data_IF_311862288568
#
_entry.id   IF_311862288568
#
_cell.length_a   1.000
_cell.length_b   1.000
_cell.length_c   1.000
_cell.angle_alpha   90.00
_cell.angle_beta   90.00
_cell.angle_gamma   90.00
#
_symmetry.space_group_name_H-M   'P 1'
#
loop_
_entity.id
_entity.type
_entity.pdbx_description
1 polymer ?
#
# COMPACT_ATOMS: atom_id res chain seq x y z
N UNK A 1 -12.32 -12.16 -7.78
CA UNK A 1 -12.19 -11.07 -8.02
C UNK A 1 -13.61 -10.13 -8.02
N UNK A 2 -13.80 -9.44 -6.55
CA UNK A 2 -14.69 -8.53 -6.28
C UNK A 2 -14.90 -7.26 -7.17
N UNK A 3 -16.09 -7.36 -7.41
CA UNK A 3 -16.59 -5.59 -8.63
C UNK A 3 -16.71 -4.60 -7.98
N UNK A 4 -15.26 -3.54 -8.13
CA UNK A 4 -15.51 -2.58 -7.89
C UNK A 4 -16.50 -2.07 -8.43
N UNK A 5 -18.09 -1.34 -8.32
CA UNK A 5 -18.87 -1.06 -8.76
C UNK A 5 -18.77 0.52 -8.39
N UNK A 6 -17.88 1.21 -8.93
CA UNK A 6 -19.10 2.59 -8.99
C UNK A 6 -18.54 4.02 -7.59
N UNK A 7 -18.00 3.58 -6.75
CA UNK A 7 -17.02 4.96 -6.11
C UNK A 7 -17.19 5.91 -7.23
N UNK A 8 -17.67 7.34 -7.42
CA UNK A 8 -17.06 7.88 -8.48
C UNK A 8 -15.85 8.76 -7.15
N UNK A 9 -14.93 8.60 -7.78
CA UNK A 9 -13.34 9.49 -7.30
C UNK A 9 -13.80 10.83 -7.16
N UNK A 10 -14.10 11.12 -6.60
CA UNK A 10 -13.62 12.75 -6.76
C UNK A 10 -12.77 13.19 -6.90
N UNK A 11 -12.38 13.86 -7.79
CA UNK A 11 -10.80 14.20 -8.02
C UNK A 11 -10.44 15.04 -7.23
N UNK A 12 -8.90 15.16 -6.60
CA UNK A 12 -8.68 16.66 -5.71
C UNK A 12 -9.21 18.03 -6.55
N UNK A 13 -8.69 17.99 -8.12
CA UNK A 13 -9.38 18.97 -9.17
C UNK A 13 -10.76 19.39 -9.22
N UNK A 14 -11.56 18.41 -8.65
CA UNK A 14 -12.82 18.64 -9.01
C UNK A 14 -13.27 19.11 -7.89
N UNK A 15 -12.72 18.28 -6.86
CA UNK A 15 -13.28 19.04 -5.12
C UNK A 15 -12.98 20.51 -5.12
N UNK A 16 -11.73 20.81 -5.73
CA UNK A 16 -10.93 21.73 -5.52
C UNK A 16 -11.96 23.00 -6.76
N UNK A 17 -12.07 22.67 -7.49
CA UNK A 17 -13.20 23.33 -8.29
C UNK A 17 -14.22 23.86 -7.83
N UNK A 18 -15.32 22.89 -7.86
CA UNK A 18 -15.91 23.15 -7.04
C UNK A 18 -16.15 24.05 -5.67
N UNK A 19 -15.00 24.26 -5.05
CA UNK A 19 -14.88 24.76 -3.81
C UNK A 19 -14.70 26.52 -4.43
N UNK A 20 -13.42 26.58 -5.62
CA UNK A 20 -13.46 28.13 -6.05
C UNK A 20 -14.69 28.47 -7.00
N UNK A 21 -15.47 27.44 -7.13
CA UNK A 21 -17.12 28.07 -8.33
C UNK A 21 -17.91 28.79 -6.70
N UNK A 22 -18.03 27.74 -5.81
CA UNK A 22 -18.94 28.32 -4.53
C UNK A 22 -17.96 29.80 -3.73
N UNK A 23 -16.67 29.92 -3.59
CA UNK A 23 -16.42 30.99 -3.66
C UNK A 23 -16.31 31.99 -4.28
N UNK A 24 -16.31 32.19 -5.95
CA UNK A 24 -16.90 33.15 -6.43
C UNK A 24 -17.97 33.29 -6.58
N UNK A 25 -18.73 32.33 -6.48
CA UNK A 25 -20.39 32.75 -6.13
C UNK A 25 -20.83 33.55 -5.14
N UNK A 26 -20.55 32.94 -4.06
CA UNK A 26 -20.54 33.76 -2.88
C UNK A 26 -19.85 35.50 -2.62
N UNK A 27 -18.64 35.43 -3.53
CA UNK A 27 -17.99 36.81 -3.61
C UNK A 27 -19.10 37.97 -4.60
N UNK A 28 -19.26 37.23 -5.57
CA UNK A 28 -20.68 37.62 -6.16
C UNK A 28 -21.70 38.24 -5.57
N UNK A 29 -22.32 37.50 -4.75
CA UNK A 29 -23.69 37.66 -3.92
C UNK A 29 -23.62 38.93 -3.41
N UNK A 30 -21.93 38.65 -2.60
CA UNK A 30 -22.10 39.90 -1.44
C UNK A 30 -21.94 41.62 -1.88
N UNK A 31 -21.40 41.58 -2.99
CA UNK A 31 -21.17 42.42 -4.25
C UNK A 31 -22.90 42.86 -4.31
N UNK A 32 -23.57 42.01 -4.57
CA UNK A 32 -25.10 42.41 -5.29
C UNK A 32 -25.85 42.82 -3.81
N UNK A 33 -25.69 42.49 -2.97
CA UNK A 33 -26.04 42.85 -1.82
C UNK A 33 -25.73 44.19 -0.89
N UNK A 34 -24.18 44.68 -1.23
CA UNK A 34 -24.00 45.89 -0.73
C UNK A 34 -24.25 46.98 -1.88
N UNK A 35 -24.38 46.40 -3.04
CA UNK A 35 -24.74 47.21 -3.88
C UNK A 35 -26.58 47.50 -3.49
N UNK A 36 -27.34 46.68 -3.27
CA UNK A 36 -28.86 46.78 -2.68
C UNK A 36 -29.21 47.82 -1.33
N UNK A 37 -28.05 47.12 -0.63
CA UNK A 37 -28.01 48.17 0.45
C UNK A 37 -27.67 49.89 0.06
N UNK A 38 -26.72 49.96 -0.52
CA UNK A 38 -26.54 51.53 -1.13
C UNK A 38 -27.73 52.10 -2.00
N UNK A 39 -28.70 51.05 -2.81
CA UNK A 39 -29.27 51.68 -3.33
C UNK A 39 -30.73 51.89 -2.26
N UNK A 40 -30.48 51.18 -1.57
CA UNK A 40 -31.71 51.39 -0.68
C UNK A 40 -31.61 52.70 0.24
N UNK A 41 -30.33 53.36 0.85
CA UNK A 41 -29.84 53.82 1.65
C UNK A 41 -29.84 55.46 0.87
N UNK A 42 -29.50 55.23 -0.62
CA UNK A 42 -29.85 56.63 -1.11
C UNK A 42 -31.39 56.73 -2.10
N UNK A 43 -32.59 55.52 -1.59
CA UNK A 43 -33.71 55.86 -2.25
C UNK A 43 -34.72 56.16 -0.85
N UNK A 44 -34.11 55.45 0.22
CA UNK A 44 -34.61 56.33 1.46
C UNK A 44 -34.80 58.05 1.86
N UNK A 45 -33.32 58.13 1.17
CA UNK A 45 -33.35 59.67 1.24
C UNK A 45 -34.52 60.28 0.09
N UNK A 46 -34.80 59.94 -0.85
CA UNK A 46 -35.97 60.18 -1.87
C UNK A 46 -37.40 59.97 -1.99
N UNK A 47 -37.61 58.83 -1.36
CA UNK A 47 -39.29 58.55 -1.42
C UNK A 47 -39.70 57.83 -0.28
N UNK A 48 -40.73 58.12 0.26
CA UNK A 48 -41.16 58.27 1.93
C UNK A 48 -42.10 56.99 1.67
N UNK A 49 -42.61 55.82 0.71
CA UNK A 49 -43.22 55.19 0.78
C UNK A 49 -42.86 53.85 0.64
N UNK A 50 -41.27 53.76 0.12
CA UNK A 50 -40.49 52.74 1.12
C UNK A 50 -40.52 51.01 0.77
N UNK A 51 -41.57 50.79 0.19
CA UNK A 51 -42.14 49.55 -0.37
C UNK A 51 -41.15 48.68 -1.32
N UNK A 52 -40.94 49.19 -2.16
CA UNK A 52 -39.99 48.55 -3.17
C UNK A 52 -38.77 48.50 -3.26
N UNK A 53 -37.86 49.12 -2.05
CA UNK A 53 -36.70 49.07 -1.87
C UNK A 53 -36.14 48.65 -0.60
N UNK A 54 -36.86 48.10 0.28
CA UNK A 54 -37.09 47.11 1.26
C UNK A 54 -37.03 45.65 0.93
N UNK A 55 -38.50 45.46 -0.70
CA UNK A 55 -38.44 44.18 -1.09
C UNK A 55 -36.70 43.60 -1.71
N UNK A 56 -36.21 44.79 -2.39
CA UNK A 56 -35.30 44.35 -3.01
C UNK A 56 -33.80 43.96 -2.09
N UNK A 57 -33.99 44.77 -1.29
CA UNK A 57 -32.96 44.43 0.23
C UNK A 57 -33.48 43.09 0.93
N UNK A 58 -34.31 42.84 0.65
CA UNK A 58 -35.00 41.17 1.30
C UNK A 58 -34.56 40.19 0.35
N UNK A 59 -34.95 40.01 -0.64
CA UNK A 59 -34.62 39.80 -1.85
C UNK A 59 -32.56 39.64 -1.99
N UNK A 60 -32.08 40.44 -1.53
CA UNK A 60 -30.71 40.25 -1.68
C UNK A 60 -30.13 39.96 -0.19
N UNK A 61 -30.61 39.75 0.87
CA UNK A 61 -30.23 39.37 2.11
C UNK A 61 -30.65 38.01 1.87
N UNK A 62 -31.55 37.78 1.52
CA UNK A 62 -31.95 36.14 0.96
C UNK A 62 -31.25 35.50 0.18
N UNK A 63 -30.77 35.94 -0.80
CA UNK A 63 -29.47 35.47 -1.69
C UNK A 63 -28.22 35.15 -0.96
N UNK A 64 -27.87 35.74 -0.11
CA UNK A 64 -26.51 35.76 0.70
C UNK A 64 -26.59 34.25 1.56
N UNK A 65 -27.65 34.66 2.23
CA UNK A 65 -28.42 33.43 3.23
C UNK A 65 -28.19 32.24 2.48
N UNK A 66 -29.10 31.66 1.19
CA UNK A 66 -28.62 31.01 0.69
C UNK A 66 -27.19 30.31 0.03
N UNK A 67 -26.60 31.55 -0.21
CA UNK A 67 -25.33 31.37 -1.37
C UNK A 67 -24.57 31.03 -0.25
N UNK A 68 -24.68 31.24 1.59
CA UNK A 68 -24.02 31.11 2.69
C UNK A 68 -24.21 29.83 3.10
N UNK A 69 -25.67 29.28 2.91
CA UNK A 69 -25.78 27.68 3.32
C UNK A 69 -25.27 26.87 2.44
N UNK A 70 -25.32 27.21 1.30
CA UNK A 70 -24.61 26.00 0.34
C UNK A 70 -22.85 26.25 0.65
N UNK A 71 -22.58 27.73 0.86
CA UNK A 71 -21.48 27.24 1.41
C UNK A 71 -20.73 26.54 2.30
N UNK A 72 -21.53 26.22 3.10
CA UNK A 72 -21.67 25.67 4.58
C UNK A 72 -21.15 24.11 4.26
N UNK A 73 -22.84 23.62 3.39
CA UNK A 73 -23.00 22.53 3.02
C UNK A 73 -21.54 21.92 2.18
N UNK A 74 -21.17 22.53 1.30
CA UNK A 74 -19.90 22.17 0.52
C UNK A 74 -18.32 22.10 1.22
N UNK A 75 -17.98 23.13 2.60
CA UNK A 75 -17.34 22.53 3.28
C UNK A 75 -17.17 21.59 4.27
N UNK A 76 -18.97 21.02 4.68
CA UNK A 76 -19.29 19.77 5.21
C UNK A 76 -18.92 18.49 4.55
N UNK A 77 -19.38 18.85 3.46
CA UNK A 77 -19.50 17.35 2.24
C UNK A 77 -18.19 17.21 2.40
N UNK A 78 -16.47 18.54 1.74
CA UNK A 78 -15.57 18.41 1.75
C UNK A 78 -14.89 17.89 3.19
N UNK A 79 -15.14 18.32 4.34
CA UNK A 79 -14.54 17.97 5.50
C UNK A 79 -14.85 16.56 5.75
N UNK A 80 -15.49 15.95 5.38
CA UNK A 80 -16.37 14.21 5.61
C UNK A 80 -15.63 13.84 4.11
N UNK A 81 -15.10 14.40 3.02
CA UNK A 81 -14.29 13.63 1.77
C UNK A 81 -12.73 13.20 2.25
N UNK A 82 -12.03 14.82 3.11
CA UNK A 82 -10.97 14.50 3.33
C UNK A 82 -10.63 14.12 4.91
N UNK A 83 -11.28 13.58 5.44
CA UNK A 83 -11.91 12.65 7.28
C UNK A 83 -11.85 11.40 6.19
N UNK A 84 -12.62 10.71 5.58
CA UNK A 84 -12.34 9.41 5.06
C UNK A 84 -11.70 9.25 4.12
N UNK A 85 -10.57 9.98 3.15
CA UNK A 85 -9.28 9.86 2.90
C UNK A 85 -8.24 9.72 3.96
N UNK A 86 -8.41 10.49 4.64
CA UNK A 86 -7.20 10.65 5.63
C UNK A 86 -7.38 9.31 6.61
N UNK A 87 -8.43 8.54 6.83
CA UNK A 87 -8.60 7.09 7.20
C UNK A 87 -8.06 6.08 6.54
N UNK A 88 -8.67 6.20 5.35
CA UNK A 88 -8.08 5.71 4.19
C UNK A 88 -6.51 5.34 3.87
N UNK A 89 -5.78 6.55 4.06
CA UNK A 89 -4.87 6.92 4.07
C UNK A 89 -3.76 6.14 5.20
N UNK A 90 -4.11 6.58 6.46
CA UNK A 90 -3.92 6.26 7.65
C UNK A 90 -3.66 4.71 8.14
N UNK A 91 -5.36 4.22 7.42
CA UNK A 91 -5.02 2.49 7.35
C UNK A 91 -3.86 1.82 6.16
N UNK A 92 -3.72 2.27 5.08
CA UNK A 92 -3.16 2.06 4.04
C UNK A 92 -1.49 1.97 4.68
N UNK A 93 -0.98 3.24 5.44
CA UNK A 93 0.17 3.58 6.22
C UNK A 93 0.55 2.50 7.17
N UNK A 94 -0.68 1.89 7.85
CA UNK A 94 -0.59 0.57 9.12
C UNK A 94 0.05 -0.40 8.19
N UNK A 95 -0.95 -0.49 7.08
CA UNK A 95 -0.71 -2.01 6.45
C UNK A 95 0.65 -2.25 5.95
N UNK A 96 0.98 -1.28 5.03
CA UNK A 96 2.67 -0.72 4.85
C UNK A 96 3.63 -1.36 6.10
N UNK A 97 3.54 -0.18 6.96
CA UNK A 97 4.10 -0.42 8.33
C UNK A 97 4.01 -1.84 8.09
N UNK A 98 3.09 -2.69 8.78
CA UNK A 98 2.88 -3.97 9.38
C UNK A 98 3.95 -5.10 8.71
N UNK A 99 3.57 -4.97 7.31
CA UNK A 99 4.01 -5.64 6.37
C UNK A 99 5.70 -5.55 5.86
N UNK A 100 5.98 -4.48 6.25
CA UNK A 100 7.18 -4.59 6.39
C UNK A 100 7.95 -4.87 7.17
N UNK A 101 7.40 -5.26 8.85
CA UNK A 101 7.85 -5.73 9.64
C UNK A 101 8.30 -6.88 9.77
N UNK A 102 7.18 -7.91 8.84
CA UNK A 102 7.59 -9.06 8.69
C UNK A 102 7.95 -9.68 7.33
N UNK A 103 8.52 -9.14 6.77
CA UNK A 103 9.54 -9.37 5.54
C UNK A 103 10.97 -9.63 6.23
N UNK A 104 11.37 -8.83 7.35
CA UNK A 104 12.74 -9.37 7.91
C UNK A 104 12.72 -10.37 8.51
N UNK A 105 11.36 -11.06 8.79
CA UNK A 105 11.91 -12.21 9.47
C UNK A 105 11.89 -13.51 8.42
N UNK A 106 11.07 -13.35 7.15
CA UNK A 106 11.34 -13.94 6.25
C UNK A 106 12.65 -13.90 5.35
N UNK A 107 13.67 -12.87 5.48
CA UNK A 107 14.30 -12.60 4.98
C UNK A 107 15.91 -13.52 5.96
N UNK A 108 15.32 -13.64 7.31
CA UNK A 108 16.19 -14.59 8.34
C UNK A 108 15.81 -15.52 7.96
N UNK A 109 14.65 -16.60 7.54
CA UNK A 109 14.72 -17.56 7.57
C UNK A 109 15.33 -17.65 6.72
N UNK A 110 15.49 -17.55 5.18
CA UNK A 110 15.69 -17.50 3.61
C UNK A 110 17.12 -17.46 4.33
N UNK A 111 17.94 -16.71 4.73
CA UNK A 111 19.39 -16.78 5.50
C UNK A 111 19.30 -18.53 6.26
N UNK A 112 18.76 -18.77 6.91
CA UNK A 112 18.85 -19.79 7.71
C UNK A 112 18.92 -21.02 6.73
N UNK A 113 17.74 -21.52 6.34
CA UNK A 113 17.89 -22.08 4.64
C UNK A 113 18.87 -22.19 3.75
N UNK A 114 19.51 -20.82 3.44
CA UNK A 114 20.48 -21.24 2.86
C UNK A 114 21.78 -21.91 3.40
N UNK A 115 21.86 -21.22 4.64
CA UNK A 115 22.78 -21.73 5.12
C UNK A 115 22.95 -23.41 5.04
N UNK A 116 21.24 -23.83 5.59
CA UNK A 116 21.36 -25.63 5.33
C UNK A 116 21.68 -26.29 4.19
N UNK A 117 21.02 -25.45 3.24
CA UNK A 117 21.55 -25.99 2.26
C UNK A 117 23.01 -25.92 1.96
N UNK A 118 23.51 -24.95 2.10
CA UNK A 118 25.43 -25.31 1.79
C UNK A 118 25.61 -26.11 2.61
N UNK A 119 25.25 -26.81 3.23
CA UNK A 119 26.03 -27.99 3.92
C UNK A 119 24.91 -29.10 4.02
N UNK A 120 24.63 -29.37 3.03
CA UNK A 120 24.04 -30.22 2.67
C UNK A 120 24.58 -31.03 1.16
N UNK A 121 24.43 -32.50 1.26
CA UNK A 121 25.11 -33.43 0.02
C UNK A 121 24.59 -33.09 -1.58
N UNK A 122 23.23 -32.56 -1.43
CA UNK A 122 22.97 -31.81 -2.59
C UNK A 122 23.59 -30.67 -2.94
N UNK A 123 23.61 -29.71 -2.37
CA UNK A 123 24.41 -28.69 -2.69
C UNK A 123 26.10 -29.05 -3.36
N UNK A 124 26.50 -29.68 -2.51
CA UNK A 124 28.29 -30.60 -2.64
C UNK A 124 27.53 -31.12 -4.52
N UNK A 125 26.73 -31.82 -4.34
CA UNK A 125 26.40 -32.33 -6.24
C UNK A 125 25.93 -31.11 -6.60
N UNK A 126 25.47 -30.39 -7.07
CA UNK A 126 25.25 -29.23 -7.56
C UNK A 126 26.59 -28.56 -8.36
N UNK A 127 27.92 -28.36 -7.05
CA UNK A 127 28.69 -27.83 -7.13
C UNK A 127 29.49 -28.30 -7.58
N UNK A 128 29.76 -29.91 -7.45
CA UNK A 128 30.40 -31.01 -8.50
C UNK A 128 30.78 -30.84 -9.69
N UNK A 129 28.86 -30.85 -10.24
CA UNK A 129 28.50 -30.57 -11.30
C UNK A 129 28.66 -29.04 -11.93
N UNK A 130 28.52 -28.48 -11.43
CA UNK A 130 28.92 -26.74 -12.04
C UNK A 130 30.18 -26.96 -12.13
N UNK A 131 31.32 -27.75 -11.62
CA UNK A 131 32.87 -27.36 -11.76
C UNK A 131 32.90 -27.91 -12.83
N UNK A 132 32.29 -29.23 -12.72
CA UNK A 132 32.74 -30.22 -14.31
C UNK A 132 32.52 -29.41 -15.62
N UNK A 133 31.35 -28.51 -15.66
CA UNK A 133 30.51 -28.19 -16.66
C UNK A 133 31.20 -26.77 -17.20
N UNK A 134 31.38 -25.85 -16.04
CA UNK A 134 31.90 -24.89 -16.43
C UNK A 134 33.38 -24.28 -15.65
N UNK A 135 34.11 -25.15 -14.76
CA UNK A 135 35.02 -24.56 -14.37
C UNK A 135 34.96 -23.92 -12.77
N UNK A 136 34.02 -23.36 -12.91
CA UNK A 136 32.93 -22.26 -12.16
C UNK A 136 32.23 -22.89 -10.89
N UNK A 137 31.75 -22.05 -9.48
CA UNK A 137 30.92 -22.93 -8.61
C UNK A 137 29.70 -22.10 -9.58
N UNK A 138 28.55 -22.54 -8.85
CA UNK A 138 27.04 -22.31 -9.18
C UNK A 138 26.84 -20.40 -8.60
N UNK A 139 26.00 -20.23 -9.52
CA UNK A 139 25.95 -18.58 -9.12
C UNK A 139 24.97 -18.47 -7.68
N UNK A 140 25.38 -17.92 -6.95
CA UNK A 140 24.51 -18.23 -4.97
C UNK A 140 25.89 -18.17 -4.32
N UNK A 141 26.59 -16.83 -4.17
CA UNK A 141 27.80 -16.85 -3.04
C UNK A 141 26.68 -16.28 -1.98
N UNK A 142 25.80 -15.72 -2.02
CA UNK A 142 25.14 -15.12 -0.84
C UNK A 142 23.35 -15.59 -0.87
N UNK A 143 22.87 -15.44 0.06
CA UNK A 143 21.31 -15.67 0.06
C UNK A 143 20.73 -15.02 -1.04
N UNK A 144 21.19 -13.94 -1.57
CA UNK A 144 20.57 -12.77 -2.50
C UNK A 144 20.77 -13.15 -4.01
N UNK A 145 21.81 -13.89 -4.20
CA UNK A 145 22.49 -14.38 -4.88
C UNK A 145 21.68 -15.65 -6.01
N UNK A 146 21.49 -16.40 -5.08
CA UNK A 146 20.76 -17.66 -5.37
C UNK A 146 18.96 -17.40 -5.31
N UNK A 147 18.83 -16.30 -4.41
CA UNK A 147 17.67 -16.07 -4.46
C UNK A 147 16.77 -15.40 -5.95
N UNK A 148 17.60 -14.63 -6.27
CA UNK A 148 17.65 -13.88 -8.23
C UNK A 148 18.09 -14.47 -9.33
N UNK A 149 18.73 -15.82 -8.79
CA UNK A 149 18.86 -17.27 -9.49
C UNK A 149 17.39 -17.78 -9.76
N UNK A 150 16.78 -18.37 -8.26
CA UNK A 150 15.50 -18.98 -8.53
C UNK A 150 14.59 -18.32 -9.09
N UNK A 151 14.78 -16.87 -8.90
CA UNK A 151 13.64 -16.08 -9.74
C UNK A 151 13.96 -16.03 -10.88
N UNK A 152 15.31 -15.59 -11.85
CA UNK A 152 15.23 -15.96 -12.80
C UNK A 152 14.66 -17.36 -13.39
N UNK A 153 14.94 -17.97 -12.90
CA UNK A 153 14.91 -19.63 -13.54
C UNK A 153 12.92 -19.74 -13.39
N UNK A 154 12.18 -18.90 -12.09
CA UNK A 154 11.37 -19.26 -12.61
C UNK A 154 10.29 -18.30 -13.61
N UNK A 155 10.64 -17.21 -13.74
CA UNK A 155 10.72 -16.57 -15.06
C UNK A 155 10.66 -17.06 -15.97
N UNK A 156 11.42 -17.79 -16.38
CA UNK A 156 12.17 -18.23 -17.57
C UNK A 156 10.60 -19.86 -18.07
N UNK A 157 10.39 -20.31 -16.85
CA UNK A 157 9.59 -21.42 -16.82
C UNK A 157 8.29 -20.66 -17.43
N UNK A 158 8.22 -19.57 -16.60
CA UNK A 158 6.96 -18.85 -16.85
C UNK A 158 6.46 -18.47 -17.94
N UNK A 159 7.75 -17.80 -18.45
CA UNK A 159 7.43 -17.47 -20.05
C UNK A 159 7.66 -18.69 -21.26
N UNK A 160 7.88 -20.03 -20.93
CA UNK A 160 7.96 -20.99 -21.63
C UNK A 160 9.27 -20.87 -22.24
N UNK A 161 10.52 -20.44 -21.95
CA UNK A 161 11.85 -20.47 -22.36
C UNK A 161 12.45 -21.14 -21.94
N UNK A 162 12.42 -22.94 -22.58
CA UNK A 162 13.04 -23.94 -22.10
C UNK A 162 14.54 -24.33 -22.45
N UNK A 163 15.28 -23.03 -23.06
CA UNK A 163 16.19 -22.57 -23.41
C UNK A 163 16.96 -21.87 -22.82
N UNK A 164 16.31 -21.25 -21.75
CA UNK A 164 17.26 -20.34 -21.28
C UNK A 164 18.26 -20.58 -20.40
N UNK A 165 19.21 -19.59 -20.03
CA UNK A 165 20.72 -20.06 -19.61
C UNK A 165 20.26 -19.99 -18.17
N UNK A 166 19.62 -19.67 -17.53
CA UNK A 166 18.56 -20.28 -16.08
C UNK A 166 18.44 -21.67 -15.71
N UNK A 167 18.01 -22.11 -16.57
CA UNK A 167 17.61 -23.60 -16.55
C UNK A 167 17.97 -24.90 -17.23
N UNK A 168 19.88 -24.64 -16.82
CA UNK A 168 20.66 -25.30 -16.95
C UNK A 168 20.92 -26.40 -15.03
N UNK A 169 21.20 -27.82 -15.92
CA UNK A 169 21.09 -28.88 -14.93
C UNK A 169 21.71 -28.11 -13.42
N UNK A 170 22.79 -27.78 -13.23
CA UNK A 170 23.53 -27.57 -11.86
C UNK A 170 22.79 -26.57 -10.98
N UNK A 171 21.63 -26.05 -12.03
CA UNK A 171 21.15 -24.46 -11.57
C UNK A 171 19.73 -25.21 -10.75
N UNK A 172 19.25 -26.12 -12.12
CA UNK A 172 17.93 -27.21 -11.37
C UNK A 172 18.34 -27.70 -9.83
N UNK A 173 19.78 -28.35 -9.77
CA UNK A 173 20.54 -29.06 -8.45
C UNK A 173 20.18 -28.04 -7.44
N UNK A 174 20.73 -26.98 -7.51
CA UNK A 174 20.96 -25.72 -6.95
C UNK A 174 19.34 -25.61 -6.07
N UNK A 175 18.47 -25.13 -6.79
CA UNK A 175 17.16 -25.04 -6.59
C UNK A 175 16.58 -26.23 -5.69
N UNK A 176 16.71 -27.39 -6.25
CA UNK A 176 15.86 -28.84 -5.28
C UNK A 176 17.13 -28.53 -3.97
N UNK A 177 18.21 -28.73 -3.89
CA UNK A 177 19.63 -28.60 -2.76
C UNK A 177 18.09 -27.04 -2.14
N UNK A 178 17.98 -25.84 -2.27
CA UNK A 178 17.73 -25.13 -1.35
C UNK A 178 16.11 -25.22 -1.00
N UNK A 179 15.05 -25.67 -2.07
CA UNK A 179 13.83 -26.45 -1.63
C UNK A 179 13.58 -27.93 -0.58
N UNK A 180 14.81 -28.67 -0.74
CA UNK A 180 14.98 -29.37 0.73
C UNK A 180 15.57 -28.52 1.50
N UNK A 181 16.55 -27.82 1.63
CA UNK A 181 16.82 -26.69 2.79
C UNK A 181 15.51 -26.24 3.60
N UNK A 182 14.68 -25.50 2.82
CA UNK A 182 13.38 -24.67 3.40
C UNK A 182 12.37 -26.21 4.05
N UNK A 183 12.08 -27.18 3.15
CA UNK A 183 11.50 -28.14 3.50
C UNK A 183 12.06 -28.74 4.84
N UNK A 184 13.33 -28.90 5.04
CA UNK A 184 14.07 -29.28 5.99
C UNK A 184 13.77 -28.38 7.88
N UNK A 185 13.60 -27.29 7.18
CA UNK A 185 13.70 -25.92 8.22
C UNK A 185 11.71 -26.08 9.04
N UNK A 186 11.04 -26.89 8.06
CA UNK A 186 9.79 -27.49 8.23
C UNK A 186 8.29 -26.18 7.52
N UNK A 187 9.10 -25.59 6.71
CA UNK A 187 8.26 -25.24 5.79
C UNK A 187 7.94 -25.45 4.45
N UNK A 188 6.77 -26.09 4.35
CA UNK A 188 6.83 -26.43 2.86
C UNK A 188 6.31 -25.25 1.59
N UNK A 189 6.87 -26.16 0.55
CA UNK A 189 7.34 -25.24 -0.69
C UNK A 189 6.28 -24.29 -1.24
N UNK A 190 4.45 -24.34 -0.82
CA UNK A 190 3.62 -24.18 -1.33
C UNK A 190 3.27 -22.58 -0.05
N UNK A 191 3.36 -23.00 1.02
CA UNK A 191 4.00 -22.27 2.00
C UNK A 191 5.19 -21.00 1.84
N UNK A 192 6.12 -21.62 1.04
CA UNK A 192 7.20 -20.37 1.33
C UNK A 192 6.95 -19.11 -0.09
N UNK A 193 6.24 -20.09 -1.01
CA UNK A 193 5.88 -19.04 -2.25
C UNK A 193 4.86 -18.19 -1.55
N UNK A 194 4.10 -18.56 -1.02
CA UNK A 194 3.14 -17.20 -0.44
C UNK A 194 3.95 -16.65 0.83
N UNK A 195 4.54 -16.61 1.17
CA UNK A 195 6.00 -16.15 1.65
C UNK A 195 6.71 -14.81 1.01
N UNK A 196 6.92 -15.41 0.13
CA UNK A 196 7.59 -14.88 -1.44
C UNK A 196 6.60 -13.67 -1.95
N UNK A 197 5.62 -14.49 -2.16
CA UNK A 197 4.52 -13.51 -2.49
C UNK A 197 4.34 -11.96 -1.65
N UNK A 198 4.38 -12.42 -0.24
CA UNK A 198 3.88 -11.32 0.57
C UNK A 198 5.17 -10.10 0.67
N UNK A 199 6.55 -11.13 0.41
CA UNK A 199 7.71 -10.32 0.18
C UNK A 199 7.62 -9.12 -0.58
N UNK A 200 7.08 -9.87 -2.04
CA UNK A 200 6.94 -8.47 -3.07
C UNK A 200 6.22 -7.82 -3.15
N UNK A 201 4.79 -7.99 -2.60
CA UNK A 201 4.04 -7.27 -2.00
C UNK A 201 4.42 -5.75 -1.53
N UNK A 202 5.15 -6.37 -0.58
CA UNK A 202 6.00 -5.27 0.28
C UNK A 202 7.11 -4.85 0.07
N UNK A 203 7.44 -4.77 -1.16
CA UNK A 203 8.92 -4.31 -1.47
C UNK A 203 8.88 -2.57 -1.80
N UNK A 204 7.57 -2.06 -1.64
CA UNK A 204 7.18 -0.72 -2.16
C UNK A 204 6.81 -0.23 -1.04
N UNK A 205 7.35 -0.51 -0.06
CA UNK A 205 7.05 0.05 1.32
C UNK A 205 8.18 0.77 2.05
N UNK A 206 9.19 0.69 1.30
CA UNK A 206 10.63 1.30 2.17
C UNK A 206 10.58 2.86 2.50
N UNK A 207 11.15 2.95 3.43
CA UNK A 207 11.51 4.12 4.16
C UNK A 207 11.23 5.00 5.70
N UNK A 208 10.42 3.94 6.54
CA UNK A 208 9.62 5.06 7.69
C UNK A 208 9.55 4.00 8.35
N UNK A 209 10.08 3.42 9.02
CA UNK A 209 10.63 2.57 10.12
C UNK A 209 11.34 2.40 10.81
N UNK A 210 12.32 3.24 11.90
CA UNK A 210 13.28 3.00 12.89
C UNK A 210 12.32 1.81 13.80
N UNK A 211 11.82 0.60 13.55
CA UNK A 211 11.66 -0.43 14.51
C UNK A 211 12.39 -1.05 14.39
N UNK A 212 13.60 -0.83 14.96
CA UNK A 212 14.90 -2.15 15.23
C UNK A 212 13.85 -3.19 15.61
N UNK A 213 14.11 -4.61 15.05
CA UNK A 213 14.05 -6.01 15.66
C UNK A 213 13.62 -6.06 16.88
N UNK A 214 12.27 -5.88 17.29
CA UNK A 214 11.41 -6.23 18.16
C UNK A 214 11.75 -8.21 18.00
N UNK A 215 11.71 -8.78 18.95
CA UNK A 215 12.19 -10.35 18.81
C UNK A 215 11.00 -11.30 18.14
N UNK A 216 11.57 -12.15 17.75
CA UNK A 216 10.21 -13.48 16.89
C UNK A 216 8.84 -13.59 17.77
N UNK A 217 9.60 -13.43 19.14
CA UNK A 217 8.57 -13.70 20.25
C UNK A 217 7.36 -12.67 20.32
N UNK A 218 8.01 -11.56 19.98
CA UNK A 218 6.96 -9.99 20.36
C UNK A 218 6.47 -9.90 19.40
N UNK A 219 7.13 -10.07 17.86
CA UNK A 219 6.18 -10.15 16.59
C UNK A 219 4.93 -11.06 16.20
N UNK A 220 5.68 -12.64 17.08
CA UNK A 220 4.36 -13.47 17.11
C UNK A 220 2.84 -12.96 17.88
N UNK A 221 3.32 -12.62 18.74
CA UNK A 221 2.17 -11.94 19.91
C UNK A 221 1.58 -10.70 18.92
N UNK A 222 2.42 -9.89 18.55
CA UNK A 222 1.58 -8.81 17.50
C UNK A 222 0.88 -9.42 16.38
N UNK A 223 1.64 -10.48 15.46
CA UNK A 223 0.79 -11.23 14.55
C UNK A 223 -0.37 -11.86 15.20
N UNK A 224 -0.86 -12.49 15.87
CA UNK A 224 -1.49 -12.57 16.72
C UNK A 224 -2.98 -12.33 17.19
N UNK A 225 -2.46 -11.01 17.60
CA UNK A 225 -3.49 -10.06 18.39
C UNK A 225 -4.35 -9.24 16.73
N UNK A 226 -3.01 -8.72 16.04
CA UNK A 226 -3.45 -8.17 15.19
C UNK A 226 -2.81 -8.32 13.55
N UNK A 227 -4.28 -9.00 12.68
CA UNK A 227 -3.74 -8.88 11.24
C UNK A 227 -4.45 -8.69 10.30
N UNK A 228 -3.90 -7.57 9.48
CA UNK A 228 -5.28 -6.80 8.44
C UNK A 228 -5.66 -7.78 7.68
N UNK A 229 -7.37 -7.65 7.16
CA UNK A 229 -7.86 -8.85 6.64
C UNK A 229 -7.20 -9.09 4.90
N UNK A 230 -6.37 -8.32 4.68
CA UNK A 230 -5.68 -8.22 3.41
C UNK A 230 -4.69 -9.46 3.35
N UNK A 231 -4.37 -9.81 4.46
CA UNK A 231 -2.84 -10.55 4.39
C UNK A 231 -3.02 -12.02 6.01
N UNK A 232 -4.87 -12.30 5.74
CA UNK A 232 -5.56 -13.55 6.09
C UNK A 232 -4.79 -14.62 5.67
N UNK A 233 -4.53 -14.88 4.29
CA UNK A 233 -3.62 -15.85 3.85
C UNK A 233 -2.45 -16.05 4.15
N UNK A 234 -1.87 -14.72 4.40
CA UNK A 234 0.02 -15.67 5.18
C UNK A 234 -0.08 -15.26 6.69
N UNK A 235 -1.14 -15.32 7.19
CA UNK A 235 -0.67 -15.63 8.79
C UNK A 235 -0.29 -16.87 8.84
N UNK A 236 -0.74 -17.75 8.50
CA UNK A 236 -0.28 -19.78 9.07
C UNK A 236 1.41 -19.19 8.46
N UNK A 237 1.83 -19.11 7.13
CA UNK A 237 3.33 -19.09 6.92
C UNK A 237 3.80 -18.60 7.80
N UNK A 238 3.56 -16.94 7.96
CA UNK A 238 4.37 -16.28 8.57
C UNK A 238 4.32 -16.56 10.47
N UNK A 239 3.29 -17.03 10.79
CA UNK A 239 3.63 -17.58 12.16
C UNK A 239 4.43 -19.07 12.34
N UNK A 240 4.52 -19.69 11.04
CA UNK A 240 5.43 -21.09 10.77
C UNK A 240 6.82 -20.22 11.07
N UNK A 241 7.17 -19.39 10.28
CA UNK A 241 8.60 -18.77 10.45
C UNK A 241 8.77 -18.33 11.36
N UNK A 242 8.68 -17.42 12.08
CA UNK A 242 8.17 -16.87 13.68
C UNK A 242 8.71 -17.96 14.46
N UNK A 243 7.42 -19.19 14.85
CA UNK A 243 8.04 -19.79 15.48
C UNK A 243 9.15 -20.74 15.28
N UNK A 244 9.57 -20.72 14.14
CA UNK A 244 10.92 -21.21 13.69
C UNK A 244 12.25 -20.59 14.38
N UNK A 245 11.96 -19.36 13.94
CA UNK A 245 12.64 -18.01 14.81
C UNK A 245 12.96 -18.09 16.09
N UNK A 246 12.08 -18.45 16.86
CA UNK A 246 12.23 -18.30 17.89
C UNK A 246 13.11 -19.47 19.13
N UNK A 247 13.08 -20.43 17.45
CA UNK A 247 14.03 -21.47 18.53
C UNK A 247 15.54 -21.15 18.00
N UNK A 248 16.67 -21.55 19.01
CA UNK A 248 17.67 -21.69 18.58
C UNK A 248 17.94 -22.31 17.35
#
# INVERSE_FOLDING_TARGET
MPNMAGVRVVSRADLKRKIDDAHAHFKKTLVEQDAAIQECDEQVLECPSGKEPLSRLTAACQRVADASSHGFKLLEETAKTLGDRLEELETDKQLKDFAAGYRDYIRRFEDRAFLLMKKSSQYANAVSVAMAATGQPPVGKNTRDALELFASMRSAEEDGDDESEWLVEENKLLRDAYHSAVVSLGVTLDEYAQLREFKDLTNGCFHTAGRGSKGAEQALAELNARLPADYVQYKQPLVKVLRLLTRP
#
